data_IF_884688313851
#
_entry.id   IF_884688313851
#
_cell.length_a   1.000
_cell.length_b   1.000
_cell.length_c   1.000
_cell.angle_alpha   90.00
_cell.angle_beta   90.00
_cell.angle_gamma   90.00
#
_symmetry.space_group_name_H-M   'P 1'
#
loop_
_entity.id
_entity.type
_entity.pdbx_description
1 polymer ?
#
# COMPACT_ATOMS: atom_id res chain seq x y z
N UNK A 1 14.75 -11.74 17.07
CA UNK A 1 14.29 -12.49 16.15
C UNK A 1 15.02 -13.23 15.09
N UNK A 2 15.79 -14.45 15.84
CA UNK A 2 16.99 -15.18 14.44
C UNK A 2 16.15 -15.90 13.29
N UNK A 3 15.33 -16.02 13.14
CA UNK A 3 14.81 -16.28 11.98
C UNK A 3 13.80 -15.33 11.03
N UNK A 4 13.77 -13.86 10.96
CA UNK A 4 13.21 -12.86 10.47
C UNK A 4 13.84 -12.58 8.65
N UNK A 5 12.71 -12.53 7.89
CA UNK A 5 13.52 -12.52 6.92
C UNK A 5 13.02 -10.75 6.02
N UNK A 6 13.44 -10.59 5.42
CA UNK A 6 12.81 -9.35 4.76
C UNK A 6 13.03 -9.20 3.15
N UNK A 7 12.34 -8.89 2.22
CA UNK A 7 12.69 -8.49 0.81
C UNK A 7 13.51 -7.41 0.35
N UNK A 8 14.68 -7.57 -0.13
CA UNK A 8 15.59 -6.29 -0.35
C UNK A 8 14.93 -5.40 -2.03
N UNK A 9 13.93 -6.34 -2.74
CA UNK A 9 13.32 -5.22 -3.60
C UNK A 9 11.65 -5.94 -3.71
N UNK A 10 11.03 -5.60 -2.98
CA UNK A 10 9.27 -5.37 -3.37
C UNK A 10 8.77 -5.81 -4.27
N UNK A 11 8.91 -4.20 -5.02
CA UNK A 11 8.77 -4.39 -6.83
C UNK A 11 9.26 -5.12 -7.66
N UNK A 12 10.11 -5.75 -7.71
CA UNK A 12 10.53 -7.03 -8.40
C UNK A 12 9.53 -8.17 -7.99
N UNK A 13 8.79 -8.68 -6.79
CA UNK A 13 7.97 -9.38 -6.57
C UNK A 13 7.03 -8.95 -6.95
N UNK A 14 6.11 -7.93 -7.05
CA UNK A 14 5.52 -7.69 -7.58
C UNK A 14 4.99 -7.65 -9.09
N UNK A 15 6.16 -7.13 -9.35
CA UNK A 15 6.33 -7.24 -11.24
C UNK A 15 6.13 -8.58 -11.52
N UNK A 16 7.15 -9.51 -11.00
CA UNK A 16 6.59 -11.19 -11.75
C UNK A 16 5.61 -11.70 -11.19
N UNK A 17 4.90 -11.30 -10.57
CA UNK A 17 3.22 -11.52 -9.75
C UNK A 17 2.43 -10.81 -11.43
N UNK A 18 2.74 -9.89 -11.70
CA UNK A 18 2.17 -8.97 -12.78
C UNK A 18 2.29 -9.65 -13.87
N UNK A 19 3.39 -10.22 -14.41
CA UNK A 19 4.30 -10.46 -15.68
C UNK A 19 3.85 -11.98 -16.01
N UNK A 20 3.18 -13.14 -14.55
CA UNK A 20 2.93 -14.20 -14.13
C UNK A 20 1.78 -14.19 -14.65
N UNK A 21 0.75 -13.26 -14.23
CA UNK A 21 -0.78 -12.45 -14.73
C UNK A 21 -0.87 -12.62 -16.10
N UNK A 22 -0.14 -11.68 -16.91
CA UNK A 22 -0.44 -11.43 -18.30
C UNK A 22 -0.23 -13.22 -18.98
N UNK A 23 0.92 -13.81 -18.18
CA UNK A 23 1.22 -15.07 -19.21
C UNK A 23 0.13 -15.91 -19.14
N UNK A 24 -0.68 -15.87 -17.85
CA UNK A 24 -1.79 -16.91 -18.31
C UNK A 24 -2.74 -16.06 -18.77
N UNK A 25 -2.95 -15.33 -19.72
CA UNK A 25 -4.45 -14.61 -20.34
C UNK A 25 -4.83 -13.70 -19.77
N UNK A 26 -4.10 -12.90 -18.18
CA UNK A 26 -4.95 -12.03 -18.19
C UNK A 26 -5.11 -10.66 -18.36
N UNK A 27 -5.71 -10.03 -18.36
CA UNK A 27 -6.12 -8.52 -19.29
C UNK A 27 -5.93 -7.59 -18.14
N UNK A 28 -4.51 -6.72 -18.10
CA UNK A 28 -4.94 -5.38 -17.84
C UNK A 28 -5.33 -4.04 -18.08
N UNK A 29 -6.22 -3.29 -17.64
CA UNK A 29 -6.70 -2.20 -18.00
C UNK A 29 -6.13 -0.99 -17.39
N UNK A 30 -5.67 -0.31 -17.68
CA UNK A 30 -4.88 0.97 -17.23
C UNK A 30 -6.38 1.99 -16.87
N UNK A 31 -6.85 1.78 -16.42
CA UNK A 31 -8.16 3.43 -16.66
C UNK A 31 -9.15 3.52 -15.08
N UNK A 32 -9.31 4.19 -14.53
CA UNK A 32 -10.02 4.60 -13.30
C UNK A 32 -11.20 3.96 -13.66
N UNK A 33 -12.29 2.93 -12.32
CA UNK A 33 -13.58 2.71 -12.33
C UNK A 33 -14.18 4.50 -11.81
N UNK A 34 -14.98 4.51 -12.57
CA UNK A 34 -15.83 5.71 -12.62
C UNK A 34 -16.89 5.59 -11.25
N UNK A 35 -17.31 4.38 -11.49
CA UNK A 35 -18.94 3.70 -10.97
C UNK A 35 -18.89 2.39 -11.56
N UNK A 36 -19.98 1.81 -10.47
CA UNK A 36 -20.15 0.13 -10.44
C UNK A 36 -21.78 0.49 -10.37
N UNK A 37 -22.38 -0.87 -11.41
CA UNK A 37 -23.75 -0.84 -11.54
C UNK A 37 -23.71 -2.48 -11.46
N UNK A 38 -25.11 -2.74 -10.52
CA UNK A 38 -25.40 -4.10 -10.04
C UNK A 38 -26.77 -4.45 -10.71
N UNK A 39 -26.11 -5.83 -11.50
CA UNK A 39 -27.31 -6.05 -12.01
C UNK A 39 -27.84 -7.43 -11.52
N UNK A 40 -28.45 -8.44 -11.91
CA UNK A 40 -29.30 -9.78 -11.27
C UNK A 40 -27.84 -10.90 -11.19
N UNK A 41 -27.65 -10.61 -12.67
CA UNK A 41 -26.54 -12.10 -13.27
C UNK A 41 -24.67 -11.38 -13.58
N UNK A 42 -24.68 -9.68 -13.09
CA UNK A 42 -23.27 -9.53 -13.27
C UNK A 42 -23.02 -7.63 -12.83
N UNK A 43 -21.68 -7.06 -13.09
CA UNK A 43 -21.44 -6.55 -12.66
C UNK A 43 -20.91 -5.27 -13.59
N UNK A 44 -21.77 -4.17 -14.14
CA UNK A 44 -20.83 -3.05 -14.85
C UNK A 44 -20.23 -2.24 -14.46
N UNK A 45 -18.60 -2.15 -14.89
CA UNK A 45 -17.62 -1.04 -14.69
C UNK A 45 -17.76 -0.28 -15.50
N UNK A 46 -17.79 0.82 -15.03
CA UNK A 46 -17.96 2.21 -15.59
C UNK A 46 -16.81 3.08 -15.72
N UNK A 47 -16.11 2.94 -16.98
CA UNK A 47 -14.75 3.49 -17.09
C UNK A 47 -15.04 5.03 -17.72
N UNK A 48 -13.50 5.80 -18.14
CA UNK A 48 -14.03 7.24 -18.53
C UNK A 48 -14.81 6.98 -20.09
N UNK A 49 -14.07 6.03 -21.02
CA UNK A 49 -14.53 5.75 -22.21
C UNK A 49 -15.53 4.97 -22.74
N UNK A 50 -15.35 3.78 -21.56
CA UNK A 50 -15.80 2.67 -21.44
C UNK A 50 -16.57 1.22 -20.81
N UNK A 51 -18.09 0.59 -20.76
CA UNK A 51 -18.50 -0.14 -19.76
C UNK A 51 -18.10 -1.58 -20.34
N UNK A 52 -18.09 -1.79 -19.12
CA UNK A 52 -17.52 -3.73 -19.25
C UNK A 52 -18.16 -4.62 -18.22
N UNK A 53 -18.47 -5.68 -18.63
CA UNK A 53 -19.21 -6.37 -17.87
C UNK A 53 -18.58 -7.40 -17.37
N UNK A 54 -18.96 -8.08 -15.76
CA UNK A 54 -17.86 -9.00 -15.43
C UNK A 54 -19.16 -10.09 -14.87
N UNK A 55 -18.65 -11.34 -14.58
CA UNK A 55 -19.54 -12.36 -13.67
C UNK A 55 -19.82 -11.43 -12.10
N UNK A 56 -18.30 -11.36 -12.12
CA UNK A 56 -17.65 -11.30 -10.53
C UNK A 56 -16.97 -10.29 -10.57
N UNK A 57 -16.85 -9.51 -9.77
CA UNK A 57 -15.62 -8.67 -9.50
C UNK A 57 -14.77 -8.52 -8.31
N UNK A 58 -13.60 -8.69 -8.00
CA UNK A 58 -12.76 -8.83 -6.78
C UNK A 58 -12.43 -7.24 -6.29
N UNK A 59 -12.69 -6.46 -4.95
CA UNK A 59 -12.17 -5.22 -4.86
C UNK A 59 -10.98 -5.47 -3.89
N UNK A 60 -10.10 -4.83 -4.55
CA UNK A 60 -8.49 -5.03 -3.87
C UNK A 60 -7.76 -3.44 -3.89
N UNK A 61 -8.89 -2.33 -3.54
CA UNK A 61 -8.62 -0.94 -4.17
C UNK A 61 -7.61 -0.44 -2.94
N UNK A 62 -7.04 -1.32 -2.12
CA UNK A 62 -6.37 -0.51 -0.71
C UNK A 62 -7.38 0.38 -0.06
N UNK A 63 -6.36 1.21 0.24
CA UNK A 63 -7.76 2.75 1.04
C UNK A 63 -8.33 3.13 0.66
N UNK A 64 -8.87 3.24 -0.71
CA UNK A 64 -9.56 3.54 -1.88
C UNK A 64 -11.00 2.54 -2.01
N UNK A 65 -10.48 0.90 -1.14
CA UNK A 65 -12.29 0.43 -1.58
C UNK A 65 -13.13 0.10 -1.15
N UNK A 66 -13.33 1.23 0.30
CA UNK A 66 -14.38 1.83 0.93
C UNK A 66 -15.23 3.26 -0.06
N UNK A 67 -14.47 3.69 -0.87
CA UNK A 67 -15.32 4.37 -2.16
C UNK A 67 -16.15 3.38 -3.25
N UNK A 68 -14.89 2.82 -3.54
CA UNK A 68 -15.90 1.20 -4.27
C UNK A 68 -17.15 0.59 -3.79
N UNK A 69 -17.16 0.31 -2.54
CA UNK A 69 -18.10 -0.35 -1.93
C UNK A 69 -19.11 0.67 -1.51
N UNK A 70 -18.90 1.55 -1.33
CA UNK A 70 -19.89 2.95 -0.84
C UNK A 70 -20.68 2.70 -2.33
N UNK A 71 -20.22 2.32 -3.74
CA UNK A 71 -21.13 2.48 -5.31
C UNK A 71 -21.90 1.41 -4.57
N UNK A 72 -21.33 0.24 -4.38
CA UNK A 72 -22.36 -0.75 -4.04
C UNK A 72 -23.33 -1.12 -2.82
N UNK A 73 -23.17 0.15 -1.89
CA UNK A 73 -23.86 0.44 -0.58
C UNK A 73 -23.50 -0.56 0.48
N UNK A 74 -22.53 -0.97 0.46
CA UNK A 74 -21.58 -1.72 1.19
C UNK A 74 -20.76 -0.66 2.18
N UNK A 75 -20.73 -0.66 3.65
CA UNK A 75 -19.83 0.55 4.30
C UNK A 75 -19.24 -0.65 5.13
N UNK A 76 -17.44 -0.15 5.08
CA UNK A 76 -17.06 -0.41 5.85
C UNK A 76 -15.65 0.50 6.77
N UNK A 77 -15.37 0.52 7.88
CA UNK A 77 -14.62 1.42 9.23
C UNK A 77 -13.44 1.47 8.70
N UNK A 78 -13.35 1.53 7.31
CA UNK A 78 -11.52 1.62 6.57
C UNK A 78 -11.61 3.17 6.60
N UNK A 79 -10.26 3.29 7.33
CA UNK A 79 -9.36 4.32 7.17
C UNK A 79 -8.03 4.28 6.79
N UNK A 80 -6.99 5.16 6.74
CA UNK A 80 -5.64 4.92 6.49
C UNK A 80 -4.65 5.52 7.20
N UNK A 81 -3.78 4.78 7.56
CA UNK A 81 -2.29 4.87 8.39
C UNK A 81 -1.85 5.47 7.25
N UNK A 82 -1.07 6.69 7.06
CA UNK A 82 -0.02 7.02 6.88
C UNK A 82 1.17 6.56 7.36
N UNK A 83 1.81 6.02 6.00
CA UNK A 83 3.08 5.38 6.92
C UNK A 83 4.51 6.75 5.69
N UNK A 84 5.18 6.87 6.58
CA UNK A 84 6.31 7.40 5.26
C UNK A 84 7.84 7.24 5.30
N UNK A 85 8.80 6.87 4.81
CA UNK A 85 9.96 6.99 4.43
C UNK A 85 11.05 7.99 3.69
N UNK A 86 11.97 7.62 3.90
CA UNK A 86 13.22 8.26 3.45
C UNK A 86 14.05 7.47 3.40
N UNK A 87 14.49 7.52 1.87
CA UNK A 87 15.66 6.41 1.42
C UNK A 87 16.73 7.54 1.18
N UNK A 88 18.15 6.77 2.00
CA UNK A 88 19.57 7.35 2.40
C UNK A 88 21.05 6.67 0.82
N UNK A 89 21.05 7.42 0.27
CA UNK A 89 22.14 6.81 -0.74
C UNK A 89 23.69 6.60 0.39
N UNK A 90 24.06 5.10 0.21
CA UNK A 90 25.02 4.57 0.30
C UNK A 90 25.62 3.67 -0.12
N UNK A 91 26.92 4.22 -0.24
CA UNK A 91 28.14 3.31 -1.21
C UNK A 91 28.90 1.92 -0.90
N UNK A 92 28.25 1.47 0.11
CA UNK A 92 28.61 0.23 1.16
C UNK A 92 27.25 -0.21 2.02
N UNK A 93 27.59 -1.47 2.65
CA UNK A 93 26.60 -1.90 3.69
C UNK A 93 26.72 -1.32 4.79
N UNK A 94 25.59 -0.73 5.08
CA UNK A 94 25.63 -0.46 6.65
C UNK A 94 25.51 -1.24 7.57
N UNK A 95 24.42 -1.75 7.45
CA UNK A 95 23.31 -2.09 8.37
C UNK A 95 22.95 -4.02 7.69
N UNK A 96 23.66 -4.96 8.74
CA UNK A 96 22.70 -6.25 8.23
C UNK A 96 21.89 -6.72 8.03
N UNK A 97 20.63 -5.94 8.56
CA UNK A 97 19.67 -6.77 9.33
C UNK A 97 19.00 -5.32 9.55
N UNK A 98 17.56 -5.95 9.47
CA UNK A 98 16.72 -4.56 9.46
C UNK A 98 16.31 -4.56 10.87
N UNK A 99 16.82 -3.11 11.45
CA UNK A 99 17.11 -2.11 12.98
C UNK A 99 15.84 -1.72 13.19
N UNK A 100 15.30 -2.26 14.40
CA UNK A 100 14.01 -0.98 15.04
C UNK A 100 14.30 -0.09 15.66
N UNK A 101 14.23 0.75 15.41
CA UNK A 101 14.49 2.01 16.33
C UNK A 101 13.07 2.64 17.50
N UNK A 102 12.64 1.84 18.28
CA UNK A 102 11.55 1.81 18.88
C UNK A 102 11.14 3.52 19.58
N UNK A 103 12.59 4.16 20.32
CA UNK A 103 11.88 5.65 21.04
C UNK A 103 11.34 6.72 19.76
N UNK A 104 11.85 6.05 18.73
CA UNK A 104 11.32 7.18 17.38
C UNK A 104 10.33 6.76 16.79
N UNK A 105 9.76 4.83 16.79
CA UNK A 105 8.68 4.43 15.90
C UNK A 105 9.25 4.47 14.56
N UNK A 106 10.59 4.27 13.90
CA UNK A 106 10.74 4.04 12.64
C UNK A 106 11.85 2.82 12.55
N UNK A 107 12.01 1.90 11.65
CA UNK A 107 13.00 0.64 11.40
C UNK A 107 13.96 1.75 10.02
N UNK A 108 15.24 1.02 9.97
CA UNK A 108 15.82 1.49 9.56
C UNK A 108 16.83 0.09 8.42
N UNK A 109 16.20 -0.24 7.35
CA UNK A 109 16.48 -1.62 6.19
C UNK A 109 17.40 -1.23 5.16
N UNK A 110 18.35 -1.32 5.31
CA UNK A 110 19.52 -1.83 3.99
C UNK A 110 18.54 -2.64 2.92
N UNK A 111 18.82 -1.61 1.21
CA UNK A 111 18.10 -2.17 0.66
C UNK A 111 19.24 -2.25 -0.38
N UNK A 112 18.77 -2.55 -1.60
CA UNK A 112 19.91 -2.38 -2.98
C UNK A 112 20.82 -0.87 -3.22
N UNK A 113 19.39 0.00 -3.06
CA UNK A 113 19.61 1.28 -3.81
C UNK A 113 20.27 2.39 -2.09
N UNK A 114 20.66 1.33 -1.20
CA UNK A 114 20.86 2.42 -0.36
C UNK A 114 20.08 1.80 1.31
N UNK A 115 19.88 3.00 2.28
CA UNK A 115 19.11 2.55 3.42
C UNK A 115 17.65 3.19 3.79
N UNK A 116 16.81 2.74 3.85
CA UNK A 116 15.71 3.54 4.08
C UNK A 116 15.03 3.01 5.19
N UNK A 117 14.65 4.57 5.67
CA UNK A 117 13.86 4.47 7.01
C UNK A 117 12.58 4.90 7.01
N UNK A 118 12.02 3.75 7.31
CA UNK A 118 10.26 3.66 7.35
C UNK A 118 9.99 3.79 8.63
N UNK A 119 8.72 4.34 8.78
CA UNK A 119 7.96 4.64 10.40
C UNK A 119 7.02 5.93 10.27
N UNK A 120 6.65 5.75 11.37
CA UNK A 120 6.01 6.86 11.85
C UNK A 120 4.10 6.45 11.50
N UNK A 121 3.05 6.62 12.08
CA UNK A 121 1.79 6.55 11.14
C UNK A 121 1.20 7.61 11.79
N UNK A 122 0.16 8.15 10.93
CA UNK A 122 -0.77 9.55 10.48
C UNK A 122 -2.01 9.03 10.39
N UNK A 123 -3.21 9.40 11.22
CA UNK A 123 -4.38 9.05 10.78
C UNK A 123 -4.78 10.41 10.19
N UNK A 124 -5.21 10.64 8.65
CA UNK A 124 -5.36 11.80 8.33
C UNK A 124 -6.20 11.60 6.58
N UNK A 125 -6.45 10.66 6.65
CA UNK A 125 -7.53 10.51 5.38
C UNK A 125 -6.67 10.52 4.52
N UNK A 126 -7.36 10.70 3.24
CA UNK A 126 -6.80 10.08 1.99
C UNK A 126 -6.32 11.36 0.79
N UNK A 127 -6.98 12.89 1.18
CA UNK A 127 -6.88 13.70 0.27
C UNK A 127 -5.29 14.45 1.05
N UNK A 128 -5.55 14.75 2.38
CA UNK A 128 -4.40 15.49 2.40
C UNK A 128 -2.65 15.06 2.30
N UNK A 129 -2.28 16.16 2.10
CA UNK A 129 -0.80 16.80 1.54
C UNK A 129 0.69 15.65 2.41
N UNK A 130 1.14 15.50 2.24
CA UNK A 130 2.16 14.84 2.97
C UNK A 130 3.03 15.60 4.07
N UNK A 131 3.21 15.12 5.29
CA UNK A 131 3.51 15.80 6.70
C UNK A 131 5.49 16.03 6.17
N UNK A 132 5.44 16.97 5.84
CA UNK A 132 7.48 17.25 5.52
C UNK A 132 7.55 16.90 7.21
N UNK A 133 6.90 17.80 8.63
CA UNK A 133 7.30 17.43 10.09
C UNK A 133 7.52 15.53 10.31
N UNK A 134 6.70 15.20 9.49
CA UNK A 134 7.30 13.88 9.64
C UNK A 134 8.59 13.29 9.00
N UNK A 135 8.47 13.79 8.37
CA UNK A 135 9.81 12.96 7.22
C UNK A 135 11.42 14.13 7.86
N UNK A 136 11.42 15.48 8.17
CA UNK A 136 12.49 16.00 8.63
C UNK A 136 12.67 14.58 10.14
N UNK A 137 11.71 14.74 10.93
CA UNK A 137 11.83 13.53 11.93
C UNK A 137 12.62 12.71 12.06
N UNK A 138 12.06 11.86 11.14
CA UNK A 138 12.73 10.42 10.36
C UNK A 138 14.29 10.48 10.40
N UNK A 139 14.38 11.98 8.98
CA UNK A 139 15.79 12.56 8.58
C UNK A 139 16.65 12.47 9.74
N UNK A 140 16.27 13.68 10.47
CA UNK A 140 16.93 13.55 12.14
C UNK A 140 17.32 12.94 12.70
N UNK A 141 16.19 11.91 13.29
CA UNK A 141 16.31 11.02 13.89
C UNK A 141 17.45 9.76 13.29
N UNK A 142 17.57 9.68 12.54
CA UNK A 142 18.27 8.07 11.52
C UNK A 142 19.69 8.59 11.12
N UNK A 143 19.84 9.80 11.21
CA UNK A 143 21.30 10.22 11.15
C UNK A 143 21.58 10.60 12.40
N UNK A 144 21.18 10.35 13.73
CA UNK A 144 21.67 10.13 14.94
C UNK A 144 22.08 8.73 15.22
N UNK A 145 21.27 7.93 15.00
CA UNK A 145 21.49 6.34 15.00
C UNK A 145 22.46 6.26 13.63
N UNK A 146 22.55 6.23 12.48
CA UNK A 146 23.47 6.26 11.84
C UNK A 146 23.89 7.16 10.78
N UNK A 147 25.23 7.92 11.44
CA UNK A 147 25.51 9.48 11.12
C UNK A 147 26.43 9.01 9.49
N UNK A 148 26.68 7.87 9.40
CA UNK A 148 27.01 7.69 7.73
C UNK A 148 26.13 7.89 6.69
N UNK A 149 25.05 7.78 7.43
CA UNK A 149 23.87 7.74 6.22
C UNK A 149 24.09 9.11 4.96
N UNK A 150 24.51 9.19 3.43
CA UNK A 150 24.32 9.80 2.93
C UNK A 150 22.99 10.70 2.28
N UNK A 151 23.17 11.36 1.13
CA UNK A 151 22.11 12.61 0.86
C UNK A 151 20.84 11.64 0.74
N UNK A 152 19.31 12.10 1.26
CA UNK A 152 18.01 11.94 1.17
C UNK A 152 17.99 11.85 -0.46
N UNK A 153 17.92 10.52 -1.17
CA UNK A 153 18.11 10.61 -2.44
C UNK A 153 16.41 10.87 -2.59
N UNK A 154 15.54 10.15 -2.22
CA UNK A 154 13.88 10.35 -2.11
C UNK A 154 13.16 9.94 -0.71
N UNK A 155 12.14 10.42 -0.81
CA UNK A 155 10.77 10.74 0.24
C UNK A 155 9.73 10.25 -0.42
N UNK A 156 8.72 9.47 0.33
CA UNK A 156 7.30 8.59 0.27
C UNK A 156 6.98 8.81 1.68
N UNK A 157 5.49 8.97 0.92
CA UNK A 157 4.11 8.44 1.67
C UNK A 157 3.21 7.64 1.25
N UNK A 158 2.93 6.57 1.73
CA UNK A 158 1.62 5.61 1.45
C UNK A 158 0.89 5.21 2.29
N UNK A 159 -0.32 5.43 1.61
CA UNK A 159 -1.82 5.29 2.71
C UNK A 159 -1.65 3.22 2.70
N UNK A 160 -1.86 3.25 3.79
CA UNK A 160 -2.10 1.51 4.39
C UNK A 160 -3.99 1.60 4.27
N UNK A 161 -4.39 1.11 3.88
CA UNK A 161 -5.66 0.19 4.57
C UNK A 161 -6.00 -0.02 5.48
N UNK A 162 -6.24 0.13 6.77
CA UNK A 162 -6.25 -0.20 7.96
C UNK A 162 -7.75 -0.23 8.30
N UNK A 163 -8.25 -0.92 9.37
CA UNK A 163 -9.85 -1.31 9.89
C UNK A 163 -9.27 -1.22 11.51
N UNK A 164 -10.25 -0.97 12.38
CA UNK A 164 -9.72 -0.63 13.62
C UNK A 164 -9.40 -1.71 14.35
N UNK A 165 -10.18 -3.15 13.87
CA UNK A 165 -9.52 -4.40 14.63
C UNK A 165 -8.29 -4.90 14.04
N UNK A 166 -7.65 -4.13 13.07
CA UNK A 166 -6.22 -4.77 11.93
C UNK A 166 -6.43 -6.08 11.41
N UNK A 167 -7.60 -6.31 11.36
CA UNK A 167 -7.69 -7.43 10.39
C UNK A 167 -8.14 -7.16 8.92
N UNK A 168 -8.18 -8.17 8.11
CA UNK A 168 -8.69 -7.69 6.61
C UNK A 168 -9.71 -8.49 6.40
N UNK A 169 -10.61 -7.61 5.17
CA UNK A 169 -11.61 -7.85 4.37
C UNK A 169 -11.59 -8.63 3.78
N UNK A 170 -11.70 -9.98 3.59
CA UNK A 170 -11.37 -11.26 2.65
C UNK A 170 -12.60 -11.70 2.88
N UNK A 171 -14.32 -11.55 1.71
CA UNK A 171 -14.97 -12.14 1.67
C UNK A 171 -16.38 -11.51 1.22
N UNK A 172 -17.35 -12.54 0.57
CA UNK A 172 -18.33 -12.22 -0.24
C UNK A 172 -19.02 -10.97 0.56
N UNK A 173 -19.42 -9.86 -0.31
CA UNK A 173 -20.74 -9.09 -0.18
C UNK A 173 -21.71 -9.46 0.18
N UNK A 174 -22.41 -9.06 1.60
CA UNK A 174 -23.59 -9.34 2.03
C UNK A 174 -24.96 -8.74 1.20
N UNK A 175 -25.08 -8.01 0.18
CA UNK A 175 -25.45 -7.84 -1.01
C UNK A 175 -25.91 -8.08 -1.88
N UNK A 176 -24.46 -8.90 -2.96
CA UNK A 176 -24.32 -8.90 -4.46
C UNK A 176 -23.82 -10.43 -4.16
N UNK A 177 -23.76 -11.89 -3.97
CA UNK A 177 -22.90 -12.95 -4.59
C UNK A 177 -22.02 -12.55 -5.35
N UNK A 178 -22.27 -11.64 -6.62
CA UNK A 178 -21.09 -11.63 -6.97
C UNK A 178 -19.88 -10.18 -6.94
N UNK A 179 -19.86 -10.15 -5.98
CA UNK A 179 -18.92 -8.85 -5.45
C UNK A 179 -18.03 -9.44 -4.20
N UNK A 180 -16.71 -9.70 -4.51
CA UNK A 180 -15.98 -10.04 -3.15
C UNK A 180 -14.90 -8.78 -3.22
N UNK A 181 -14.59 -8.85 -1.55
CA UNK A 181 -13.68 -7.75 -1.16
C UNK A 181 -12.64 -8.40 -0.25
N UNK A 182 -11.37 -7.66 -1.18
CA UNK A 182 -9.97 -8.25 -0.58
C UNK A 182 -9.19 -7.08 -0.37
N UNK A 183 -9.36 -6.70 1.11
CA UNK A 183 -8.05 -5.45 1.61
C UNK A 183 -8.48 -5.23 3.17
N UNK A 184 -7.51 -4.17 3.55
CA UNK A 184 -7.43 -3.70 4.43
C UNK A 184 -6.21 -4.62 5.66
N UNK A 185 -5.03 -5.13 4.79
CA UNK A 185 -4.30 -5.56 5.37
C UNK A 185 -2.11 -5.24 4.48
#
# INVERSE_FOLDING_TARGET
>A
FTGSRHTTNPLAISNKIFDKFIELGGIYINQHVKNLIQNEKNIELLMEDKKIKFDKIIICAGAWSNQIANMLGDKFPLDTERGYHILFETNEKLINRPVAWSESGFYLIQIHNGVRAAGTVEIAGLNKSPNKKRLNMIERQSRKVLPQLGKVQSTWMGRRPTLPDSLPIIGKSQKNNNVIYAFGH
#
